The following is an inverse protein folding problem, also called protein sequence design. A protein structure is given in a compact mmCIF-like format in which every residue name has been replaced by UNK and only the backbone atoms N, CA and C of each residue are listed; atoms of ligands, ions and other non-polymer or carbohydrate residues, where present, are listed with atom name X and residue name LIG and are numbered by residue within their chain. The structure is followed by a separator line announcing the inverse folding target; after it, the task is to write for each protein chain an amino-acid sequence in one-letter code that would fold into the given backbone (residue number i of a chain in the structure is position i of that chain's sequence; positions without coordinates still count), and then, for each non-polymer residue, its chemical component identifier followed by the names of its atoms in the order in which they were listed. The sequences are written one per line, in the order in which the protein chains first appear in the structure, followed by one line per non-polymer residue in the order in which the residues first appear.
data_IF_957810245040
#
_entry.id   IF_957810245040
#
_cell.length_a   1.000
_cell.length_b   1.000
_cell.length_c   1.000
_cell.angle_alpha   90.00
_cell.angle_beta   90.00
_cell.angle_gamma   90.00
#
_symmetry.space_group_name_H-M   'P 1'
#
loop_
_entity.id
_entity.type
_entity.pdbx_description
1 polymer ?
#
# COMPACT_ATOMS: atom_id res chain seq x y z
N UNK A 1 12.78 -28.59 7.54
CA UNK A 1 13.51 -28.25 6.73
C UNK A 1 12.25 -27.76 5.67
N UNK A 2 11.34 -26.25 5.87
CA UNK A 2 10.55 -26.05 5.38
C UNK A 2 10.92 -26.09 3.67
N UNK A 3 10.28 -27.08 2.82
CA UNK A 3 9.76 -26.82 1.25
C UNK A 3 8.35 -26.01 1.26
N UNK A 4 8.55 -24.80 1.23
CA UNK A 4 7.73 -24.16 0.65
C UNK A 4 7.76 -23.46 -0.82
N UNK A 5 8.20 -24.44 -1.86
CA UNK A 5 7.64 -23.71 -3.13
C UNK A 5 6.88 -23.52 -3.78
N UNK A 6 6.04 -22.37 -3.45
CA UNK A 6 4.85 -21.65 -3.80
C UNK A 6 4.57 -22.28 -5.33
N UNK A 7 3.01 -23.38 -5.72
CA UNK A 7 3.15 -23.19 -6.76
C UNK A 7 2.86 -22.61 -7.47
N UNK A 8 3.79 -21.63 -8.61
CA UNK A 8 3.78 -21.34 -9.59
C UNK A 8 2.01 -21.62 -10.63
N UNK A 9 0.92 -20.99 -10.05
CA UNK A 9 -0.28 -20.80 -11.00
C UNK A 9 0.12 -19.86 -12.39
N UNK A 10 -0.39 -20.38 -13.35
CA UNK A 10 0.51 -19.68 -14.81
C UNK A 10 -0.77 -18.80 -15.66
N UNK A 11 -1.76 -18.48 -13.67
CA UNK A 11 -2.64 -17.58 -14.24
C UNK A 11 -2.18 -16.08 -14.05
N UNK A 12 -2.13 -15.51 -15.17
CA UNK A 12 -1.40 -14.11 -15.63
C UNK A 12 -0.34 -13.05 -15.36
N UNK A 13 0.74 -13.18 -15.83
CA UNK A 13 2.22 -12.37 -14.92
C UNK A 13 1.52 -10.73 -14.48
N UNK A 14 0.27 -10.36 -14.99
CA UNK A 14 -0.50 -9.04 -15.07
C UNK A 14 -0.96 -8.75 -13.43
N UNK A 15 -1.84 -10.42 -13.15
CA UNK A 15 -2.43 -10.21 -12.09
C UNK A 15 -1.71 -10.47 -10.72
N UNK A 16 -0.18 -11.43 -10.88
CA UNK A 16 0.65 -11.42 -9.56
C UNK A 16 0.68 -10.98 -8.71
N UNK A 17 1.29 -9.52 -9.31
CA UNK A 17 2.01 -8.50 -8.64
C UNK A 17 0.85 -7.36 -7.79
N UNK A 18 -0.40 -7.45 -8.64
CA UNK A 18 -1.60 -7.09 -8.19
C UNK A 18 -1.97 -7.40 -6.98
N UNK A 19 -2.43 -9.05 -6.73
CA UNK A 19 -2.24 -9.86 -5.37
C UNK A 19 -1.56 -9.20 -4.46
N UNK A 20 -0.33 -9.66 -4.52
CA UNK A 20 0.66 -8.85 -3.41
C UNK A 20 0.76 -7.56 -3.29
N UNK A 21 0.56 -6.94 -4.15
CA UNK A 21 0.09 -5.48 -3.55
C UNK A 21 -0.84 -4.82 -2.84
N UNK A 22 -1.97 -6.21 -3.03
CA UNK A 22 -3.35 -5.48 -2.05
C UNK A 22 -2.92 -6.45 -0.75
N UNK A 23 -2.73 -7.60 -0.48
CA UNK A 23 -2.11 -8.46 0.34
C UNK A 23 -1.24 -8.21 0.96
N UNK A 24 -0.19 -7.27 0.85
CA UNK A 24 1.23 -7.14 1.79
C UNK A 24 1.15 -5.07 1.56
N UNK A 25 1.98 -5.13 3.08
CA UNK A 25 2.54 -4.04 3.23
C UNK A 25 4.04 -3.85 2.96
N UNK A 26 4.41 -4.42 1.83
CA UNK A 26 6.03 -4.31 1.77
C UNK A 26 6.21 -3.24 0.56
N UNK A 27 6.95 -2.63 0.42
CA UNK A 27 7.63 -1.28 -0.15
C UNK A 27 7.21 -1.98 -1.34
N UNK A 28 6.45 -1.08 -2.67
CA UNK A 28 6.48 -1.11 -3.83
C UNK A 28 7.78 -1.88 -5.27
N UNK A 29 9.38 -1.36 -3.93
CA UNK A 29 10.15 -1.72 -5.00
C UNK A 29 10.20 -3.19 -4.31
N UNK A 30 10.55 -3.50 -3.34
CA UNK A 30 10.95 -5.08 -2.58
C UNK A 30 9.62 -6.10 -3.57
N UNK A 31 8.24 -5.35 -3.50
CA UNK A 31 7.30 -6.18 -4.70
C UNK A 31 8.09 -6.44 -6.00
N UNK A 32 8.51 -5.22 -6.55
CA UNK A 32 9.15 -5.51 -7.92
C UNK A 32 10.04 -6.59 -8.25
N UNK A 33 11.21 -5.93 -7.26
CA UNK A 33 12.43 -7.14 -7.13
C UNK A 33 11.83 -8.34 -6.70
N UNK A 34 11.23 -8.88 -6.01
CA UNK A 34 10.94 -9.89 -6.02
C UNK A 34 9.82 -10.55 -6.46
N UNK A 35 9.08 -10.02 -7.86
CA UNK A 35 8.58 -10.19 -9.32
C UNK A 35 9.80 -10.93 -10.16
N UNK A 36 10.39 -9.81 -10.22
CA UNK A 36 12.09 -10.07 -11.21
C UNK A 36 12.38 -11.37 -10.58
N UNK A 37 13.06 -11.15 -9.63
CA UNK A 37 13.31 -12.37 -8.99
C UNK A 37 12.96 -13.45 -9.06
N UNK A 38 11.82 -13.52 -9.29
CA UNK A 38 11.00 -14.83 -9.17
C UNK A 38 10.43 -15.32 -10.23
N UNK A 39 10.77 -14.61 -10.98
CA UNK A 39 10.44 -15.08 -13.01
C UNK A 39 11.06 -15.93 -13.35
N UNK A 40 10.45 -17.10 -13.82
CA UNK A 40 11.23 -17.87 -14.91
C UNK A 40 12.12 -17.13 -16.16
N UNK A 41 12.99 -17.76 -16.34
CA UNK A 41 14.17 -16.99 -17.53
C UNK A 41 13.05 -17.37 -18.91
N UNK A 42 12.24 -18.12 -19.18
CA UNK A 42 11.49 -18.28 -19.91
C UNK A 42 10.16 -17.01 -20.48
N UNK A 43 9.99 -16.22 -19.53
CA UNK A 43 9.33 -15.18 -19.26
C UNK A 43 9.57 -13.83 -19.02
N UNK A 44 11.15 -14.14 -18.53
CA UNK A 44 12.07 -13.13 -18.12
C UNK A 44 11.09 -11.95 -19.59
N UNK A 45 12.10 -12.22 -20.34
CA UNK A 45 11.47 -11.42 -21.85
C UNK A 45 10.19 -10.68 -22.23
N UNK A 46 9.35 -11.18 -21.22
CA UNK A 46 7.86 -11.37 -21.56
C UNK A 46 7.67 -10.12 -20.60
N UNK A 47 8.44 -10.17 -18.90
CA UNK A 47 8.10 -9.15 -18.41
C UNK A 47 7.81 -7.70 -18.54
N UNK A 48 6.69 -6.53 -18.04
CA UNK A 48 7.06 -5.11 -18.15
C UNK A 48 7.82 -4.87 -17.34
N UNK A 49 8.13 -3.45 -18.07
CA UNK A 49 9.80 -3.15 -16.96
C UNK A 49 9.48 -2.61 -15.87
N UNK A 50 10.53 -2.86 -15.18
CA UNK A 50 10.45 -2.30 -13.67
C UNK A 50 9.58 -1.00 -12.90
N UNK A 51 9.41 0.05 -14.09
CA UNK A 51 9.20 0.92 -13.76
C UNK A 51 7.20 0.68 -14.06
N UNK A 52 6.99 0.03 -14.95
CA UNK A 52 5.71 -0.44 -15.32
C UNK A 52 5.22 -1.43 -14.16
N UNK A 53 6.07 -2.10 -13.23
CA UNK A 53 5.31 -2.77 -12.67
C UNK A 53 5.29 -1.83 -11.39
N UNK A 54 6.22 -1.17 -10.95
CA UNK A 54 6.15 -0.44 -9.71
C UNK A 54 4.73 0.74 -10.05
N UNK A 55 4.14 0.83 -11.14
CA UNK A 55 3.00 1.88 -11.63
C UNK A 55 1.81 0.83 -11.16
N UNK A 56 1.91 -0.19 -11.78
CA UNK A 56 0.64 -1.50 -11.81
C UNK A 56 0.81 -1.80 -10.13
N UNK A 57 1.55 -2.05 -9.22
CA UNK A 57 1.48 -2.13 -7.52
C UNK A 57 1.05 -0.58 -7.43
N UNK A 58 1.86 0.16 -7.49
CA UNK A 58 0.93 1.44 -7.05
C UNK A 58 -0.61 1.94 -7.36
N UNK A 59 -1.01 1.65 -8.43
CA UNK A 59 -2.34 1.74 -8.88
C UNK A 59 -3.63 0.98 -8.14
N UNK A 60 -2.50 -0.65 -7.86
CA UNK A 60 -3.60 -1.52 -7.38
C UNK A 60 -3.47 -0.94 -5.85
N UNK A 61 -2.90 -0.22 -5.39
CA UNK A 61 -2.86 -0.14 -3.54
C UNK A 61 -4.16 0.99 -3.90
N UNK A 62 -3.89 1.99 -4.56
CA UNK A 62 -4.29 3.38 -4.91
C UNK A 62 -5.99 3.38 -4.72
N UNK A 63 -6.20 1.70 -6.03
CA UNK A 63 -7.77 1.62 -6.18
C UNK A 63 -8.10 0.77 -4.73
N UNK A 64 -7.47 0.35 -3.88
CA UNK A 64 -7.94 -0.20 -2.69
C UNK A 64 -7.91 0.92 -1.59
N UNK A 65 -7.39 1.41 -1.68
CA UNK A 65 -7.13 2.74 -0.27
C UNK A 65 -8.30 3.65 0.06
N UNK A 66 -9.05 3.73 -1.43
CA UNK A 66 -9.64 4.98 -1.76
C UNK A 66 -9.61 5.67 -0.95
N UNK A 67 -8.30 6.38 -0.75
CA UNK A 67 -7.90 7.26 0.45
C UNK A 67 -8.50 8.73 -0.55
N UNK A 68 -8.79 9.57 0.14
CA UNK A 68 -9.11 10.91 -0.31
C UNK A 68 -8.06 11.49 -1.01
N UNK A 69 -8.53 12.68 -1.97
CA UNK A 69 -7.55 12.99 -2.65
C UNK A 69 -6.54 13.99 -1.53
N UNK A 70 -5.27 14.05 -2.09
CA UNK A 70 -4.82 15.21 -0.61
C UNK A 70 -5.68 16.87 -1.20
N UNK A 71 -6.04 17.26 -0.04
CA UNK A 71 -6.33 18.38 0.20
C UNK A 71 -5.38 19.63 -0.51
N UNK A 72 -6.41 20.47 -1.28
CA UNK A 72 -6.02 21.76 -1.15
C UNK A 72 -5.13 22.38 -0.45
N UNK A 73 -6.26 22.54 0.41
CA UNK A 73 -5.89 23.63 1.90
C UNK A 73 -5.86 22.66 3.37
N UNK A 74 -5.86 23.46 4.01
CA UNK A 74 -5.62 22.51 5.69
C UNK A 74 -7.52 22.71 6.07
N UNK A 75 -7.70 23.43 5.69
CA UNK A 75 -9.56 23.32 5.57
C UNK A 75 -10.49 22.76 4.88
N UNK A 76 -9.74 21.64 3.90
CA UNK A 76 -10.75 20.53 3.01
C UNK A 76 -9.89 19.49 3.70
N UNK A 77 -9.01 19.46 4.92
CA UNK A 77 -8.85 17.79 5.38
C UNK A 77 -9.70 17.25 5.59
N UNK A 78 -10.45 15.95 4.88
CA UNK A 78 -10.98 15.17 5.29
C UNK A 78 -10.28 13.78 6.02
N UNK A 79 -10.33 13.69 7.36
CA UNK A 79 -9.77 12.10 8.23
C UNK A 79 -10.73 11.37 7.77
N UNK A 80 -10.77 10.10 7.55
CA UNK A 80 -11.36 9.10 7.49
C UNK A 80 -11.57 8.52 9.11
N UNK A 81 -12.67 7.88 9.88
CA UNK A 81 -12.41 7.27 10.69
C UNK A 81 -11.37 6.28 10.87
N UNK A 82 -10.71 5.46 9.74
CA UNK A 82 -10.19 4.73 9.73
C UNK A 82 -8.64 5.09 9.88
N UNK A 83 -8.33 6.36 9.92
CA UNK A 83 -7.18 6.86 10.13
C UNK A 83 -7.08 8.00 11.10
N UNK A 84 -8.20 7.86 12.38
CA UNK A 84 -8.01 8.31 13.84
C UNK A 84 -7.79 6.98 14.85
N UNK A 85 -7.95 5.68 14.25
CA UNK A 85 -7.93 4.57 15.03
C UNK A 85 -6.79 3.86 14.87
N UNK A 86 -6.11 3.22 15.52
CA UNK A 86 -4.82 1.90 15.38
C UNK A 86 -5.47 0.58 14.70
N UNK A 87 -5.06 -0.21 14.37
CA UNK A 87 -5.43 -1.45 13.94
C UNK A 87 -5.93 -2.35 15.08
N UNK A 88 -5.29 -1.77 16.50
CA UNK A 88 -6.29 -2.83 17.53
C UNK A 88 -7.13 -1.63 17.51
N UNK A 89 -8.12 -0.94 17.62
CA UNK A 89 -8.75 0.10 17.38
C UNK A 89 -8.94 1.13 18.17
N UNK A 90 -7.09 1.60 19.07
CA UNK A 90 -7.34 2.48 20.39
C UNK A 90 -7.28 3.81 19.21
N UNK A 91 -7.16 4.52 19.98
CA UNK A 91 -7.01 5.71 19.50
C UNK A 91 -6.07 6.29 19.21
N UNK A 92 -5.58 6.52 17.56
CA UNK A 92 -4.46 6.94 17.35
C UNK A 92 -4.57 9.20 17.25
N UNK A 93 -5.47 9.50 16.73
CA UNK A 93 -5.41 10.68 17.08
C UNK A 93 -6.21 11.79 17.98
N UNK A 94 -5.54 11.84 19.21
CA UNK A 94 -5.61 12.59 20.15
C UNK A 94 -6.51 13.33 20.14
N UNK A 95 -6.02 14.45 19.40
CA UNK A 95 -6.64 15.80 19.52
C UNK A 95 -6.43 16.62 17.80
N UNK A 96 -7.54 17.35 17.80
CA UNK A 96 -8.15 17.90 16.76
C UNK A 96 -8.32 19.43 16.62
N UNK A 97 -7.94 20.80 16.79
CA UNK A 97 -8.06 21.59 16.71
C UNK A 97 -9.22 22.82 15.87
N UNK A 98 -9.18 21.60 14.69
CA UNK A 98 -10.14 21.93 13.72
C UNK A 98 -10.02 23.49 13.36
N UNK A 99 -9.45 23.89 13.03
CA UNK A 99 -9.07 25.93 13.58
C UNK A 99 -8.63 26.10 11.82
N UNK A 100 -9.53 25.92 10.90
CA UNK A 100 -9.42 26.50 9.40
C UNK A 100 -7.60 26.15 9.17
N UNK A 101 -7.11 27.21 8.81
CA UNK A 101 -5.70 27.23 8.23
C UNK A 101 -4.78 26.89 9.30
N UNK A 102 -4.94 27.35 10.72
CA UNK A 102 -4.10 26.54 11.59
C UNK A 102 -4.54 25.26 12.68
N UNK A 103 -5.07 24.53 11.95
CA UNK A 103 -5.02 23.38 12.64
C UNK A 103 -4.54 22.54 12.71
N UNK A 104 -3.87 22.36 14.26
CA UNK A 104 -3.24 21.76 15.20
C UNK A 104 -4.23 19.88 15.29
N UNK A 105 -2.91 18.86 14.88
CA UNK A 105 -3.31 17.69 14.84
C UNK A 105 -2.18 16.94 16.03
N UNK A 106 -3.06 16.79 17.08
CA UNK A 106 -1.94 15.57 17.31
C UNK A 106 -2.21 14.14 17.60
N UNK A 107 -1.25 13.27 17.50
CA UNK A 107 -1.07 12.01 17.02
C UNK A 107 -0.39 11.20 18.34
N UNK A 108 -0.68 9.94 18.92
CA UNK A 108 -0.34 9.37 19.97
C UNK A 108 -0.24 7.83 19.57
N UNK A 109 0.32 6.84 20.43
CA UNK A 109 0.38 5.55 20.16
C UNK A 109 0.73 5.01 21.78
N UNK A 110 -0.20 4.86 22.42
CA UNK A 110 -0.21 3.66 23.72
C UNK A 110 0.84 2.49 23.02
N UNK A 111 2.01 2.60 23.86
CA UNK A 111 2.82 1.36 24.03
C UNK A 111 2.82 0.84 25.00
N UNK A 112 2.20 -0.52 24.45
CA UNK A 112 1.86 -1.60 25.54
C UNK A 112 2.81 -2.59 25.26
#
# INVERSE_FOLDING_TARGET
MLETCQEWRPYSVSIWPKNIAVSTQESTHAIATNVFMGAPTAIAGNLPSFNQLKRTIRNSRKALTQAPPNPSSLMELIKPYEYQTTISEDEFLLYDSDDGEERILLFSTHRI
#
